data_IF_832084154321
#
_entry.id   IF_832084154321
#
_cell.length_a   1.000
_cell.length_b   1.000
_cell.length_c   1.000
_cell.angle_alpha   90.00
_cell.angle_beta   90.00
_cell.angle_gamma   90.00
#
_symmetry.space_group_name_H-M   'P 1'
#
loop_
_entity.id
_entity.type
_entity.pdbx_description
1 polymer ?
#
# COMPACT_ATOMS: atom_id res chain seq x y z
N UNK A 1 -25.89 14.26 4.68
CA UNK A 1 -24.77 13.02 5.05
C UNK A 1 -24.35 11.89 4.59
N UNK A 2 -25.62 11.31 4.22
CA UNK A 2 -25.23 9.88 3.37
C UNK A 2 -24.52 10.42 2.11
N UNK A 3 -25.17 11.00 1.12
CA UNK A 3 -24.56 11.71 -0.21
C UNK A 3 -23.07 12.28 -0.25
N UNK A 4 -22.57 12.88 0.53
CA UNK A 4 -21.55 13.46 0.64
C UNK A 4 -20.18 11.80 1.23
N UNK A 5 -20.93 10.93 1.70
CA UNK A 5 -19.59 9.99 2.54
C UNK A 5 -19.71 9.02 0.61
N UNK A 6 -20.86 8.19 0.25
CA UNK A 6 -20.78 8.13 -0.98
C UNK A 6 -20.01 8.81 -1.79
N UNK A 7 -19.88 9.91 -2.21
CA UNK A 7 -18.45 10.51 -3.10
C UNK A 7 -17.50 10.91 -2.90
N UNK A 8 -17.68 10.69 -0.77
CA UNK A 8 -16.16 10.31 -0.60
C UNK A 8 -15.45 9.23 -0.95
N UNK A 9 -16.42 8.34 -0.91
CA UNK A 9 -15.76 7.31 -1.16
C UNK A 9 -16.20 6.49 -2.72
N UNK A 10 -15.97 7.16 -3.78
CA UNK A 10 -16.65 6.92 -4.97
C UNK A 10 -14.86 6.61 -5.67
N UNK A 11 -15.03 6.21 -6.52
CA UNK A 11 -13.76 5.59 -6.99
C UNK A 11 -13.32 5.41 -8.95
N UNK A 12 -12.52 6.14 -8.99
CA UNK A 12 -11.75 6.09 -10.40
C UNK A 12 -12.51 4.54 -11.52
N UNK A 13 -12.87 5.27 -12.83
CA UNK A 13 -12.82 3.87 -13.15
C UNK A 13 -11.75 2.70 -13.20
N UNK A 14 -12.29 1.40 -13.45
CA UNK A 14 -11.65 0.27 -13.31
C UNK A 14 -10.92 0.03 -12.09
N UNK A 15 -11.15 0.79 -10.59
CA UNK A 15 -10.50 0.66 -9.62
C UNK A 15 -10.89 -0.91 -9.13
N UNK A 16 -11.93 -0.87 -9.24
CA UNK A 16 -12.63 -2.47 -8.49
C UNK A 16 -12.26 -3.48 -9.05
N UNK A 17 -11.88 -3.59 -10.46
CA UNK A 17 -11.16 -4.42 -11.21
C UNK A 17 -9.09 -4.42 -11.17
N UNK A 18 -8.96 -3.33 -11.03
CA UNK A 18 -7.54 -3.16 -10.25
C UNK A 18 -6.60 -3.79 -9.38
N UNK A 19 -8.11 -3.44 -8.09
CA UNK A 19 -8.33 -3.90 -6.88
C UNK A 19 -7.56 -5.84 -6.85
N UNK A 20 -8.69 -6.23 -7.53
CA UNK A 20 -8.76 -7.83 -8.05
C UNK A 20 -7.69 -7.96 -8.49
N UNK A 21 -6.88 -7.31 -9.29
CA UNK A 21 -5.53 -7.77 -10.28
C UNK A 21 -4.16 -6.83 -8.97
N UNK A 22 -4.15 -6.09 -8.48
CA UNK A 22 -3.54 -6.42 -7.31
C UNK A 22 -3.72 -7.09 -6.38
N UNK A 23 -4.57 -7.52 -5.69
CA UNK A 23 -4.60 -9.27 -4.69
C UNK A 23 -4.06 -9.53 -5.74
N UNK A 24 -4.42 -10.51 -6.89
CA UNK A 24 -3.64 -12.23 -7.40
C UNK A 24 -2.18 -11.63 -7.79
N UNK A 25 -1.93 -10.52 -8.27
CA UNK A 25 -0.15 -10.47 -8.10
C UNK A 25 0.44 -10.28 -6.16
N UNK A 26 -0.07 -9.64 -5.87
CA UNK A 26 0.50 -10.25 -3.77
C UNK A 26 0.48 -11.28 -3.97
N UNK A 27 -1.16 -12.12 -3.90
CA UNK A 27 -1.17 -13.32 -3.42
C UNK A 27 -0.10 -14.52 -4.43
N UNK A 28 -0.23 -14.33 -5.76
CA UNK A 28 1.12 -14.71 -6.63
C UNK A 28 2.34 -14.71 -6.26
N UNK A 29 2.86 -13.81 -5.74
CA UNK A 29 4.03 -13.17 -5.17
C UNK A 29 4.70 -13.35 -4.00
N UNK A 30 3.41 -13.56 -2.79
CA UNK A 30 3.63 -14.00 -1.54
C UNK A 30 3.67 -15.63 -1.55
N UNK A 31 2.81 -16.49 -2.29
CA UNK A 31 1.68 -17.73 -2.34
C UNK A 31 1.18 -17.44 -1.37
N UNK A 32 0.34 -16.70 -1.07
CA UNK A 32 -0.60 -16.79 -0.28
C UNK A 32 -2.15 -16.28 -0.62
N UNK A 33 -3.00 -16.50 0.25
CA UNK A 33 -4.64 -16.03 0.00
C UNK A 33 -5.18 -17.28 -1.24
N UNK A 34 -5.40 -16.96 -2.52
CA UNK A 34 -6.09 -17.77 -3.52
C UNK A 34 -5.24 -19.08 -4.15
N UNK A 35 -3.66 -18.69 -3.70
CA UNK A 35 -2.79 -19.50 -3.85
C UNK A 35 -2.67 -20.70 -2.76
N UNK A 36 -2.69 -20.41 -1.28
CA UNK A 36 -2.43 -20.93 -0.56
C UNK A 36 -3.26 -22.37 -0.62
N UNK A 37 -2.61 -23.52 -0.16
CA UNK A 37 -3.05 -24.78 0.35
C UNK A 37 -3.32 -24.49 1.63
N UNK A 38 -3.29 -26.21 1.76
CA UNK A 38 -3.86 -26.18 4.09
C UNK A 38 -3.03 -25.24 5.02
N UNK A 39 -1.61 -25.33 4.24
CA UNK A 39 -1.01 -24.88 4.87
C UNK A 39 0.09 -23.41 4.60
N UNK A 40 -0.81 -22.17 4.97
CA UNK A 40 -0.67 -20.64 4.81
C UNK A 40 0.77 -20.17 5.33
N UNK A 41 1.47 -19.74 4.38
CA UNK A 41 2.36 -19.07 4.48
C UNK A 41 2.48 -18.03 5.27
N UNK A 42 4.08 -17.73 6.60
CA UNK A 42 3.88 -16.54 7.43
C UNK A 42 3.40 -15.41 6.64
N UNK A 43 2.96 -14.25 7.54
CA UNK A 43 2.75 -13.21 6.72
C UNK A 43 3.96 -12.29 6.37
N UNK A 44 4.13 -11.81 5.34
CA UNK A 44 5.07 -10.56 5.14
C UNK A 44 4.31 -9.24 5.20
N UNK A 45 4.80 -8.60 6.49
CA UNK A 45 3.97 -7.56 7.31
C UNK A 45 4.66 -6.06 6.61
N UNK A 46 4.96 -6.29 5.50
CA UNK A 46 5.81 -5.46 4.43
C UNK A 46 4.72 -4.71 3.97
N UNK A 47 3.27 -5.25 3.78
CA UNK A 47 2.11 -4.95 3.21
C UNK A 47 1.11 -3.82 3.29
N UNK A 48 1.41 -3.63 4.67
CA UNK A 48 0.90 -2.59 5.64
C UNK A 48 -0.75 -3.04 6.39
N UNK A 49 -1.71 -2.28 6.33
CA UNK A 49 -3.02 -3.07 6.96
C UNK A 49 -3.68 -3.79 5.82
N UNK A 50 -3.66 -4.23 4.87
CA UNK A 50 -3.95 -4.54 3.64
C UNK A 50 -3.65 -6.15 4.13
N UNK A 51 -1.96 -6.25 4.32
CA UNK A 51 -1.84 -7.36 5.42
C UNK A 51 -3.02 -8.09 6.73
N UNK A 52 -3.16 -7.30 7.22
CA UNK A 52 -4.65 -7.45 8.89
C UNK A 52 -5.67 -7.31 8.68
N UNK A 53 -6.16 -6.71 7.01
CA UNK A 53 -7.49 -6.98 6.55
C UNK A 53 -7.39 -8.82 5.89
N UNK A 54 -6.31 -8.82 5.22
CA UNK A 54 -6.21 -10.41 4.86
C UNK A 54 -6.64 -11.78 5.81
N UNK A 55 -5.92 -11.22 6.86
CA UNK A 55 -6.45 -12.14 7.91
C UNK A 55 -7.33 -11.97 9.16
N UNK A 56 -7.99 -11.32 8.67
CA UNK A 56 -9.26 -10.83 9.74
C UNK A 56 -10.18 -12.11 9.83
N UNK A 57 -9.83 -13.67 10.07
CA UNK A 57 -10.35 -14.98 10.44
C UNK A 57 -10.80 -14.78 11.66
N UNK A 58 -11.50 -14.20 12.24
CA UNK A 58 -12.06 -14.71 13.64
C UNK A 58 -11.59 -16.11 14.19
N UNK A 59 -11.66 -16.53 14.95
CA UNK A 59 -11.01 -18.03 15.72
C UNK A 59 -12.40 -18.49 15.23
N UNK A 60 -13.03 -19.72 14.60
CA UNK A 60 -13.95 -20.59 14.30
C UNK A 60 -14.81 -19.88 13.21
N UNK A 61 -14.50 -18.62 12.72
CA UNK A 61 -15.71 -18.74 11.28
C UNK A 61 -14.83 -18.97 10.30
N UNK A 62 -15.68 -20.08 9.49
CA UNK A 62 -15.13 -20.96 7.92
C UNK A 62 -14.51 -20.10 7.25
N UNK A 63 -13.72 -19.63 6.99
CA UNK A 63 -13.12 -18.86 6.16
C UNK A 63 -13.47 -19.71 5.05
N UNK A 64 -14.45 -18.90 3.92
CA UNK A 64 -14.43 -19.35 2.44
C UNK A 64 -13.17 -18.72 1.43
N UNK A 65 -12.16 -20.08 1.90
CA UNK A 65 -10.72 -19.56 1.26
C UNK A 65 -11.04 -19.88 -0.26
N UNK A 66 -10.94 -18.33 -0.41
CA UNK A 66 -10.84 -18.12 -2.00
C UNK A 66 -9.82 -18.83 -2.56
N UNK A 67 -9.85 -19.76 -3.73
CA UNK A 67 -9.48 -20.16 -4.87
C UNK A 67 -9.07 -19.52 -6.43
N UNK A 68 -8.23 -18.97 -6.68
CA UNK A 68 -8.15 -19.28 -7.75
C UNK A 68 -8.12 -20.54 -9.01
N UNK A 69 -8.49 -21.87 -8.31
CA UNK A 69 -8.82 -22.52 -9.42
C UNK A 69 -10.16 -22.49 -9.79
N UNK A 70 -10.54 -22.63 -10.85
CA UNK A 70 -11.52 -22.97 -10.92
C UNK A 70 -12.14 -24.57 -10.77
N UNK A 71 -13.67 -24.49 -10.52
CA UNK A 71 -14.15 -26.12 -10.31
C UNK A 71 -14.92 -26.20 -11.59
N UNK A 72 -14.57 -27.76 -12.06
CA UNK A 72 -14.64 -28.76 -13.43
C UNK A 72 -16.13 -28.55 -12.90
N UNK A 73 -16.92 -28.25 -13.58
CA UNK A 73 -18.52 -28.65 -14.10
C UNK A 73 -19.09 -29.94 -13.05
N UNK A 74 -18.30 -30.99 -13.97
CA UNK A 74 -18.98 -32.26 -13.00
C UNK A 74 -17.69 -32.63 -11.78
N UNK A 75 -17.03 -32.00 -11.34
CA UNK A 75 -16.33 -32.18 -9.91
C UNK A 75 -17.08 -31.76 -8.49
N UNK A 76 -17.26 -32.87 -7.90
CA UNK A 76 -17.87 -32.99 -6.61
C UNK A 76 -17.25 -31.85 -5.57
N UNK A 77 -18.05 -31.61 -4.49
CA UNK A 77 -17.40 -30.27 -3.79
C UNK A 77 -16.06 -30.87 -2.87
N UNK A 78 -16.39 -32.30 -2.20
CA UNK A 78 -15.17 -32.82 -1.50
C UNK A 78 -13.83 -33.21 -2.84
N UNK A 79 -13.76 -33.72 -4.01
CA UNK A 79 -13.06 -33.58 -5.06
C UNK A 79 -12.25 -32.31 -5.33
N UNK A 80 -13.06 -31.14 -5.29
CA UNK A 80 -12.23 -30.09 -5.59
C UNK A 80 -12.11 -29.23 -4.30
N UNK A 81 -12.38 -29.29 -3.17
CA UNK A 81 -11.91 -29.26 -1.83
C UNK A 81 -10.36 -30.00 -1.55
N UNK A 82 -10.20 -31.18 -1.97
CA UNK A 82 -9.29 -32.18 -1.66
C UNK A 82 -7.79 -31.41 -2.81
N UNK A 83 -8.42 -30.98 -4.30
CA UNK A 83 -7.17 -30.47 -4.94
C UNK A 83 -6.77 -28.88 -5.04
N UNK A 84 -7.82 -28.31 -4.52
CA UNK A 84 -7.71 -26.79 -3.79
C UNK A 84 -6.09 -26.93 -2.58
N UNK A 85 -6.60 -28.32 -1.90
CA UNK A 85 -5.97 -28.09 -0.58
C UNK A 85 -4.24 -29.04 -0.84
N UNK A 86 -4.38 -29.64 -2.13
CA UNK A 86 -3.20 -29.88 -2.95
C UNK A 86 -2.62 -29.54 -3.66
N UNK A 87 -3.01 -28.30 -3.99
CA UNK A 87 -2.55 -27.94 -5.12
C UNK A 87 -1.51 -26.88 -4.15
N UNK A 88 -0.54 -26.87 -5.64
CA UNK A 88 0.98 -26.11 -5.23
C UNK A 88 1.30 -25.01 -5.89
N UNK A 89 1.59 -23.82 -5.87
CA UNK A 89 2.21 -22.36 -6.34
C UNK A 89 3.02 -22.58 -6.18
N UNK A 90 4.23 -22.82 -7.05
CA UNK A 90 5.88 -22.58 -6.53
C UNK A 90 6.15 -20.66 -6.62
N UNK A 91 6.47 -20.21 -5.53
CA UNK A 91 6.40 -18.90 -5.46
C UNK A 91 7.98 -18.26 -6.20
N UNK A 92 7.66 -18.83 -7.35
CA UNK A 92 8.66 -18.54 -8.58
C UNK A 92 8.80 -16.56 -8.75
N UNK A 93 7.19 -16.28 -8.77
CA UNK A 93 7.13 -14.33 -8.56
C UNK A 93 8.21 -14.00 -7.64
N UNK A 94 8.05 -14.73 -6.20
CA UNK A 94 8.62 -13.71 -5.48
C UNK A 94 10.61 -13.58 -5.55
N UNK A 95 10.95 -15.07 -6.00
CA UNK A 95 12.30 -15.22 -6.14
C UNK A 95 12.77 -14.37 -7.28
N UNK A 96 12.27 -14.45 -8.17
CA UNK A 96 12.61 -13.52 -9.41
C UNK A 96 12.33 -11.81 -9.37
N UNK A 97 11.44 -11.32 -9.02
CA UNK A 97 11.06 -10.20 -8.80
C UNK A 97 12.04 -9.57 -7.87
N UNK A 98 12.27 -10.33 -6.51
CA UNK A 98 13.62 -10.11 -5.29
C UNK A 98 15.08 -9.89 -6.24
N UNK A 99 15.29 -10.94 -7.19
CA UNK A 99 16.35 -11.18 -7.72
C UNK A 99 16.83 -9.50 -8.58
N UNK A 100 15.64 -9.48 -9.37
CA UNK A 100 15.20 -8.51 -10.61
C UNK A 100 15.94 -7.20 -9.61
N UNK A 101 14.63 -6.99 -8.87
CA UNK A 101 14.76 -5.79 -8.30
C UNK A 101 16.51 -5.34 -7.07
N UNK A 102 16.76 -6.30 -6.60
CA UNK A 102 18.06 -6.55 -5.93
C UNK A 102 19.31 -6.04 -6.78
N UNK A 103 19.45 -6.68 -7.70
CA UNK A 103 20.62 -6.49 -9.32
C UNK A 103 20.46 -4.99 -9.57
N UNK A 104 19.13 -4.92 -10.15
CA UNK A 104 19.01 -3.09 -10.47
C UNK A 104 19.31 -1.69 -9.44
N UNK A 105 19.19 -2.68 -7.97
CA UNK A 105 19.26 -1.41 -7.23
C UNK A 105 20.58 -1.46 -6.48
N UNK A 106 21.08 -2.43 -6.70
CA UNK A 106 23.11 -3.03 -6.83
C UNK A 106 23.75 -2.02 -6.24
N UNK A 107 23.80 -1.00 -6.92
CA UNK A 107 24.48 0.20 -6.91
C UNK A 107 23.33 1.57 -6.50
N UNK A 108 23.74 2.15 -5.51
CA UNK A 108 23.12 3.37 -5.11
C UNK A 108 22.72 4.48 -6.20
N UNK A 109 21.90 5.52 -6.38
CA UNK A 109 21.62 6.50 -7.60
C UNK A 109 22.64 7.52 -7.22
N UNK A 110 23.94 8.13 -7.85
CA UNK A 110 24.53 9.33 -8.15
C UNK A 110 23.67 10.23 -8.55
N UNK A 111 23.48 11.03 -7.81
CA UNK A 111 22.91 12.37 -8.54
C UNK A 111 23.81 13.68 -7.57
N UNK A 112 24.91 14.47 -8.88
CA UNK A 112 25.85 15.35 -8.91
C UNK A 112 24.91 16.68 -8.30
N UNK A 113 25.56 17.29 -7.65
CA UNK A 113 25.45 18.67 -7.42
C UNK A 113 23.56 19.05 -7.04
N UNK A 114 23.39 18.03 -5.65
CA UNK A 114 22.41 18.66 -4.80
C UNK A 114 23.23 19.61 -4.09
N UNK A 115 21.77 20.32 -3.47
CA UNK A 115 22.01 21.20 -2.42
C UNK A 115 22.23 20.40 -1.42
N UNK A 116 23.02 20.97 -0.38
CA UNK A 116 23.45 20.48 0.63
C UNK A 116 22.58 20.03 1.67
N UNK A 117 21.40 21.09 1.89
CA UNK A 117 19.83 20.78 2.04
C UNK A 117 18.96 20.21 1.89
N UNK A 118 19.55 19.64 0.45
CA UNK A 118 18.82 18.00 -0.07
C UNK A 118 19.02 16.77 0.18
N UNK A 119 20.62 17.04 0.24
CA UNK A 119 21.68 15.71 0.60
C UNK A 119 21.08 15.22 1.89
N UNK A 120 21.08 16.02 2.89
CA UNK A 120 20.95 15.71 4.01
C UNK A 120 19.79 15.65 4.70
N UNK A 121 18.43 16.06 3.60
CA UNK A 121 17.29 15.33 4.16
C UNK A 121 17.27 14.17 3.34
N UNK A 122 17.64 13.69 2.45
CA UNK A 122 17.70 11.95 1.48
C UNK A 122 18.13 11.22 2.48
N UNK A 123 19.06 11.50 3.51
CA UNK A 123 19.30 10.68 4.60
C UNK A 123 18.32 10.07 5.81
N UNK A 124 17.58 10.79 5.82
CA UNK A 124 16.75 10.80 6.86
C UNK A 124 15.25 10.57 6.24
N UNK A 125 14.79 11.36 4.90
CA UNK A 125 13.53 11.16 4.71
C UNK A 125 12.58 12.20 5.27
N UNK A 126 13.16 12.94 6.57
CA UNK A 126 11.74 13.36 7.30
C UNK A 126 11.11 12.73 8.19
N UNK A 127 11.66 11.38 8.16
CA UNK A 127 11.87 10.34 9.64
C UNK A 127 13.11 9.06 9.81
N UNK A 128 12.54 7.89 10.22
CA UNK A 128 13.47 6.58 10.21
C UNK A 128 14.41 6.25 9.59
N UNK A 129 13.32 6.58 7.87
CA UNK A 129 14.21 5.74 6.97
C UNK A 129 14.54 6.48 6.02
N UNK A 130 16.05 6.07 5.19
CA UNK A 130 16.46 6.74 3.98
C UNK A 130 15.62 6.78 2.97
N UNK A 131 16.07 8.19 2.11
CA UNK A 131 15.12 8.10 0.95
C UNK A 131 15.81 6.76 -0.03
N UNK A 132 17.18 6.16 0.23
CA UNK A 132 17.51 4.99 -0.45
C UNK A 132 16.40 3.62 -0.21
N UNK A 133 16.45 3.60 1.22
CA UNK A 133 15.06 2.72 1.86
C UNK A 133 13.93 2.67 1.39
N UNK A 134 13.38 3.86 2.00
CA UNK A 134 12.42 3.95 0.74
C UNK A 134 12.31 3.61 -0.39
N UNK A 135 12.79 4.13 -1.30
CA UNK A 135 13.42 3.88 -2.83
C UNK A 135 13.32 1.87 -2.95
N UNK A 136 13.88 1.23 -2.43
CA UNK A 136 14.32 -0.02 -2.72
C UNK A 136 12.29 -0.65 -1.85
N UNK A 137 12.44 -0.21 -1.29
CA UNK A 137 10.80 -0.50 -0.53
C UNK A 137 9.37 -0.21 -2.39
N UNK A 138 9.53 1.05 -2.44
CA UNK A 138 8.72 1.25 -3.59
C UNK A 138 8.81 0.39 -4.98
N UNK A 139 10.17 0.58 -5.07
CA UNK A 139 10.52 -0.36 -6.30
C UNK A 139 10.21 -2.17 -6.54
N UNK A 140 10.13 -2.72 -4.94
CA UNK A 140 10.11 -3.91 -5.29
C UNK A 140 8.12 -3.69 -5.16
N UNK A 141 7.46 -2.69 -4.22
CA UNK A 141 6.07 -2.51 -4.58
C UNK A 141 6.00 -2.46 -5.86
N UNK A 142 6.21 -1.23 -6.85
CA UNK A 142 6.05 -1.56 -7.95
C UNK A 142 6.21 -2.71 -8.89
N UNK A 143 7.27 -3.45 -8.82
CA UNK A 143 7.28 -4.75 -9.20
C UNK A 143 6.86 -5.63 -9.32
N UNK A 144 5.87 -6.11 -8.10
CA UNK A 144 5.00 -6.56 -8.21
C UNK A 144 3.44 -6.24 -8.01
N UNK A 145 3.12 -4.80 -8.31
CA UNK A 145 1.62 -4.42 -8.40
C UNK A 145 1.68 -3.26 -9.50
N UNK A 146 3.14 -3.44 -9.91
CA UNK A 146 3.41 -2.10 -11.82
C UNK A 146 3.38 -0.90 -10.85
N UNK A 147 2.75 -0.19 -10.17
CA UNK A 147 2.98 0.90 -9.38
C UNK A 147 3.25 1.05 -7.91
N UNK A 148 3.45 2.07 -7.19
CA UNK A 148 3.43 3.00 -6.25
C UNK A 148 3.60 4.60 -5.76
N UNK A 149 2.50 4.32 -5.14
CA UNK A 149 2.22 5.54 -5.03
C UNK A 149 2.93 6.01 -3.67
N UNK A 150 3.37 7.93 -3.80
CA UNK A 150 4.50 8.42 -2.67
C UNK A 150 3.40 9.99 -2.20
N UNK A 151 3.31 9.96 -0.77
CA UNK A 151 3.07 11.67 -0.78
C UNK A 151 4.48 11.77 0.39
N UNK A 152 4.74 13.32 -0.52
CA UNK A 152 5.63 14.14 0.44
C UNK A 152 4.98 15.36 0.85
N UNK A 153 4.97 15.08 2.55
CA UNK A 153 4.14 16.49 2.73
C UNK A 153 5.19 16.96 4.23
N UNK A 154 4.83 17.88 5.08
CA UNK A 154 5.31 18.01 5.97
C UNK A 154 4.36 18.39 7.35
N UNK A 155 4.94 17.89 8.41
CA UNK A 155 3.85 17.97 9.57
C UNK A 155 3.28 19.33 9.63
N UNK A 156 2.52 19.79 10.23
CA UNK A 156 2.16 21.49 10.51
C UNK A 156 2.33 22.05 11.66
N UNK A 157 3.41 22.69 11.71
CA UNK A 157 3.63 23.60 12.58
C UNK A 157 3.15 24.59 13.10
N UNK A 158 2.44 24.50 13.86
CA UNK A 158 2.32 25.76 14.60
C UNK A 158 2.67 27.57 14.54
N UNK A 159 2.40 27.92 14.36
CA UNK A 159 3.63 29.27 14.37
C UNK A 159 4.79 29.22 14.15
N UNK A 160 5.08 28.56 12.49
CA UNK A 160 6.66 28.41 12.11
C UNK A 160 6.17 29.07 10.39
N UNK A 161 6.88 30.39 10.53
CA UNK A 161 6.24 31.22 8.78
C UNK A 161 6.91 31.17 8.01
N UNK A 162 8.11 30.58 8.55
CA UNK A 162 9.53 30.73 7.50
C UNK A 162 10.22 29.25 7.33
N UNK A 163 10.70 29.31 6.45
CA UNK A 163 12.10 28.19 5.73
C UNK A 163 13.03 28.09 7.09
N UNK A 164 13.82 28.95 7.89
CA UNK A 164 14.65 29.44 8.91
C UNK A 164 14.05 28.58 10.32
N UNK A 165 12.51 28.94 10.47
CA UNK A 165 11.96 28.30 11.45
C UNK A 165 11.74 27.03 11.51
N UNK A 166 11.23 26.32 10.21
CA UNK A 166 11.09 25.24 10.06
C UNK A 166 12.63 24.45 10.31
N UNK A 167 13.79 24.53 9.88
CA UNK A 167 14.72 24.24 10.25
C UNK A 167 15.36 24.15 11.75
N UNK A 168 15.22 25.15 12.71
CA UNK A 168 15.69 25.01 14.15
C UNK A 168 14.34 24.24 14.69
N UNK A 169 13.15 24.11 14.44
CA UNK A 169 12.63 23.29 14.58
C UNK A 169 12.62 21.71 14.36
N UNK A 170 14.04 21.20 13.52
CA UNK A 170 14.19 20.26 12.94
C UNK A 170 12.80 19.58 12.50
N UNK A 171 11.99 20.43 11.32
CA UNK A 171 11.05 19.75 10.66
C UNK A 171 11.31 19.87 8.99
N UNK A 172 11.22 18.57 8.94
CA UNK A 172 11.43 18.04 7.34
C UNK A 172 10.37 17.51 6.42
N UNK A 173 10.19 17.40 5.21
CA UNK A 173 9.39 16.77 4.31
C UNK A 173 9.24 15.62 4.98
N UNK A 174 8.41 14.74 4.75
CA UNK A 174 8.39 13.13 4.98
C UNK A 174 7.94 12.77 3.94
N UNK A 175 8.12 11.42 3.12
CA UNK A 175 7.66 10.29 2.36
C UNK A 175 7.18 9.42 2.92
N UNK A 176 5.87 9.23 2.68
CA UNK A 176 4.91 7.91 3.07
C UNK A 176 4.40 7.03 1.87
N UNK A 177 4.80 5.87 2.08
CA UNK A 177 4.50 5.19 0.48
C UNK A 177 3.13 4.33 0.65
N UNK A 178 2.31 4.92 0.09
CA UNK A 178 0.75 4.40 -0.09
C UNK A 178 0.86 2.97 -1.04
N UNK A 179 -0.72 2.39 -0.53
CA UNK A 179 -0.61 1.46 -1.46
C UNK A 179 -1.32 1.70 -2.19
N UNK A 180 -1.47 1.41 -3.88
CA UNK A 180 -2.45 1.52 -4.67
C UNK A 180 -3.92 1.68 -4.33
N UNK A 181 -4.15 0.82 -3.98
CA UNK A 181 -5.76 0.57 -3.10
C UNK A 181 -6.14 2.21 -2.15
N UNK A 182 -5.21 2.46 -1.35
CA UNK A 182 -5.63 3.70 -0.96
C UNK A 182 -5.60 5.19 -1.69
N UNK A 183 -4.93 5.00 -3.17
CA UNK A 183 -5.82 5.92 -4.02
C UNK A 183 -6.51 5.62 -4.12
N UNK A 184 -7.75 6.60 -4.44
CA UNK A 184 -9.31 6.24 -4.83
C UNK A 184 -9.76 6.73 -6.30
N UNK A 185 -9.32 8.30 -6.59
CA UNK A 185 -9.17 8.66 -7.35
C UNK A 185 -8.29 10.40 -7.86
N UNK A 186 -7.81 10.17 -8.65
CA UNK A 186 -7.07 11.49 -8.87
C UNK A 186 -7.49 12.21 -10.49
N UNK A 187 -6.78 13.42 -11.04
CA UNK A 187 -7.39 14.00 -12.06
C UNK A 187 -5.74 14.80 -12.07
N UNK A 188 -5.34 15.11 -13.54
CA UNK A 188 -4.30 15.96 -13.88
C UNK A 188 -4.90 17.07 -14.46
N UNK A 189 -4.09 18.47 -14.52
CA UNK A 189 -4.48 19.12 -15.33
C UNK A 189 -3.73 18.63 -17.07
N UNK A 190 -4.39 19.82 -17.85
CA UNK A 190 -4.11 19.73 -19.40
C UNK A 190 -2.83 19.45 -19.43
N UNK A 191 -1.71 20.04 -18.75
CA UNK A 191 -0.52 19.61 -18.75
C UNK A 191 -0.06 18.73 -18.17
N UNK A 192 -0.42 17.38 -17.45
CA UNK A 192 -0.63 15.91 -17.20
C UNK A 192 -0.01 16.06 -15.42
N UNK A 193 -0.09 17.83 -15.00
CA UNK A 193 0.69 17.80 -13.92
C UNK A 193 -0.66 17.80 -12.56
N UNK A 194 -0.95 16.90 -11.93
CA UNK A 194 -1.66 16.56 -10.56
C UNK A 194 -2.56 17.74 -9.80
N UNK A 195 -3.93 17.86 -10.48
CA UNK A 195 -5.06 18.39 -9.97
C UNK A 195 -5.23 18.42 -8.88
N UNK A 196 -5.45 16.92 -8.05
CA UNK A 196 -5.65 16.94 -7.24
C UNK A 196 -5.77 15.04 -7.20
N UNK A 197 -5.86 14.83 -6.13
CA UNK A 197 -5.39 13.30 -5.81
C UNK A 197 -6.29 12.95 -4.38
N UNK A 198 -7.77 11.89 -4.53
CA UNK A 198 -8.62 11.70 -3.32
C UNK A 198 -7.99 10.31 -2.69
N UNK A 199 -7.23 10.21 -1.42
CA UNK A 199 -6.72 9.17 -0.52
C UNK A 199 -7.80 8.42 0.20
N UNK A 200 -7.29 7.53 0.37
CA UNK A 200 -8.34 6.64 2.08
C UNK A 200 -7.28 5.91 2.65
N UNK A 201 -7.49 6.47 3.65
CA UNK A 201 -6.50 5.89 5.22
C UNK A 201 -7.37 4.63 5.94
N UNK A 202 -7.35 3.55 5.98
CA UNK A 202 -8.46 3.00 7.17
C UNK A 202 -7.42 2.23 8.54
N UNK A 203 -7.61 2.79 9.64
CA UNK A 203 -7.14 2.20 10.65
C UNK A 203 -7.84 1.97 11.79
N UNK A 204 -7.75 0.63 12.57
CA UNK A 204 -8.28 0.24 13.53
C UNK A 204 -7.59 0.79 14.97
N UNK A 205 -8.65 1.40 15.72
CA UNK A 205 -8.25 2.06 16.75
C UNK A 205 -9.04 1.55 17.91
N UNK A 206 -8.03 0.74 18.53
CA UNK A 206 -8.31 0.38 20.13
C UNK A 206 -8.28 1.02 21.05
N UNK A 207 -8.63 1.61 21.51
CA UNK A 207 -8.45 2.90 23.05
C UNK A 207 -8.59 2.55 24.28
N UNK A 208 -9.01 1.33 24.42
CA UNK A 208 -8.11 0.06 25.45
C UNK A 208 -7.95 -1.05 24.62
N UNK A 209 -7.37 -1.57 25.51
CA UNK A 209 -6.32 -2.65 25.20
C UNK A 209 -7.29 -3.85 25.29
N UNK A 210 -8.80 -3.64 26.07
CA UNK A 210 -10.26 -4.51 26.30
C UNK A 210 -10.90 -4.17 25.72
N UNK A 211 -11.35 -3.28 25.14
CA UNK A 211 -12.05 -2.48 24.59
C UNK A 211 -12.15 -2.72 22.86
N UNK A 212 -13.78 -3.33 22.19
CA UNK A 212 -13.85 -3.47 21.24
C UNK A 212 -12.83 -2.31 20.32
N UNK A 213 -12.35 -3.05 18.79
CA UNK A 213 -11.52 -2.08 18.06
C UNK A 213 -13.00 -1.26 17.18
N UNK A 214 -12.34 0.36 17.08
CA UNK A 214 -13.13 0.75 16.14
C UNK A 214 -12.23 1.10 14.73
N UNK A 215 -13.17 0.57 13.82
CA UNK A 215 -12.61 0.78 12.67
C UNK A 215 -12.91 2.49 12.05
N UNK A 216 -11.96 2.92 11.31
CA UNK A 216 -11.74 4.04 10.88
C UNK A 216 -11.40 4.26 9.78
N UNK A 217 -12.08 4.91 8.77
CA UNK A 217 -11.82 5.27 7.28
C UNK A 217 -12.06 6.71 7.31
N UNK A 218 -10.25 7.54 7.17
CA UNK A 218 -10.29 8.88 6.78
C UNK A 218 -10.27 9.22 5.06
N UNK A 219 -10.82 9.97 4.76
CA UNK A 219 -10.31 10.40 3.46
C UNK A 219 -10.06 12.03 2.93
N UNK A 220 -8.66 12.06 2.90
CA UNK A 220 -8.26 13.21 2.37
C UNK A 220 -7.90 13.60 1.00
N UNK A 221 -8.37 14.21 0.57
CA UNK A 221 -8.39 14.94 -1.17
C UNK A 221 -7.26 16.11 -0.67
N UNK A 222 -5.95 15.46 -1.89
CA UNK A 222 -4.80 16.53 -1.88
C UNK A 222 -4.85 17.78 -3.08
N UNK A 223 -4.93 18.41 -3.41
CA UNK A 223 -4.39 19.57 -4.40
C UNK A 223 -2.93 19.83 -3.97
N UNK A 224 -2.24 20.42 -5.38
CA UNK A 224 -1.02 21.32 -4.86
C UNK A 224 -0.47 21.71 -4.08
N UNK A 225 -1.73 23.02 -3.19
CA UNK A 225 -0.96 23.90 -2.52
C UNK A 225 -1.87 23.49 -0.94
N UNK A 226 -2.59 22.69 -0.80
CA UNK A 226 -3.57 22.74 0.12
C UNK A 226 -4.47 20.95 0.42
N UNK A 227 -4.41 20.50 1.74
CA UNK A 227 -5.37 18.99 1.71
C UNK A 227 -6.63 19.49 2.46
N UNK A 228 -7.50 18.79 1.55
CA UNK A 228 -8.77 18.60 3.18
C UNK A 228 -9.14 16.97 3.50
N UNK A 229 -9.62 16.86 4.61
CA UNK A 229 -9.75 15.66 5.56
C UNK A 229 -10.91 15.75 5.96
N UNK A 230 -12.04 14.39 5.83
CA UNK A 230 -12.92 13.94 6.34
C UNK A 230 -12.62 12.67 6.80
#
# INVERSE_FOLDING_TARGET
MADLYERLIETRAGYVDESKWLQFLRDAYSGGGGFAGDIAPPLDGWWGAAATMYQGGVPGMAQTRRSYLSRHPREDAEKFTRRRDRAHYPRVVEALTRLKVSSTLRKPARVDALPDDIEAWRDVAGGNASLSALRATAALRAAVVGWTPAIVDLDQADGLRSRADLRLAGIAPRVTLLAPEQVLDWEADDAGRLAWCKIRVDRSERPDPLADARELSTVTIWHPDHWQRW
#
